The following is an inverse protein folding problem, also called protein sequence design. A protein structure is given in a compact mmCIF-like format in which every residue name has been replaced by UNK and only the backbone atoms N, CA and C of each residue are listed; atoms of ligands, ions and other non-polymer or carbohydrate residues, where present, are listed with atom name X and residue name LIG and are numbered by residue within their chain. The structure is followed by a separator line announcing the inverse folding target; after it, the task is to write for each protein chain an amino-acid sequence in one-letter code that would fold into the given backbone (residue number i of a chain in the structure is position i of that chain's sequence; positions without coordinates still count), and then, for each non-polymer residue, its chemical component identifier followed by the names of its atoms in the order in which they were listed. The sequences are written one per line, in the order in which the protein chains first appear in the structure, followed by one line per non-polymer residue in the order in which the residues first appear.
data_IF_373206688091
#
_entry.id   IF_373206688091
#
_cell.length_a   1.000
_cell.length_b   1.000
_cell.length_c   1.000
_cell.angle_alpha   90.00
_cell.angle_beta   90.00
_cell.angle_gamma   90.00
#
_symmetry.space_group_name_H-M   'P 1'
#
loop_
_entity.id
_entity.type
_entity.pdbx_description
1 polymer ?
#
# COMPACT_ATOMS: atom_id res chain seq x y z
N UNK A 1 -4.68 -2.67 -20.02
CA UNK A 1 -5.65 -2.92 -19.39
C UNK A 1 -6.45 -2.11 -18.23
N UNK A 2 -5.72 -1.66 -17.55
CA UNK A 2 -5.71 -0.73 -16.43
C UNK A 2 -4.61 0.32 -16.91
N UNK A 3 -5.74 1.47 -17.09
CA UNK A 3 -4.90 2.97 -17.94
C UNK A 3 -5.17 3.88 -17.06
N UNK A 4 -4.59 5.42 -17.47
CA UNK A 4 -5.34 6.27 -16.71
C UNK A 4 -4.61 6.60 -15.44
N UNK A 5 -3.22 6.26 -15.29
CA UNK A 5 -2.32 6.16 -14.14
C UNK A 5 -0.86 6.52 -14.44
N UNK A 6 -0.10 7.28 -13.63
CA UNK A 6 1.24 7.13 -13.45
C UNK A 6 2.20 6.36 -13.14
N UNK A 7 1.51 4.91 -13.00
CA UNK A 7 1.64 3.64 -12.27
C UNK A 7 1.67 2.81 -13.80
N UNK A 8 0.65 3.10 -14.76
CA UNK A 8 0.60 2.38 -15.85
C UNK A 8 0.73 2.39 -17.20
N UNK A 9 0.79 3.92 -17.51
CA UNK A 9 0.92 5.14 -18.49
C UNK A 9 2.13 4.88 -18.59
N UNK A 10 2.86 5.77 -19.32
CA UNK A 10 3.86 6.58 -19.94
C UNK A 10 3.68 8.40 -19.15
N UNK A 11 3.14 8.39 -18.19
CA UNK A 11 3.01 9.62 -17.80
C UNK A 11 3.62 9.69 -16.35
N UNK A 12 4.39 11.37 -16.35
CA UNK A 12 5.78 11.19 -15.16
C UNK A 12 5.00 11.14 -13.40
N UNK A 13 5.92 10.16 -12.89
CA UNK A 13 5.56 10.51 -11.44
C UNK A 13 5.50 11.49 -10.67
N UNK A 14 4.24 12.00 -10.06
CA UNK A 14 4.35 13.63 -9.79
C UNK A 14 5.37 13.26 -8.38
N UNK A 15 5.63 14.29 -8.09
CA UNK A 15 6.80 15.00 -6.60
C UNK A 15 5.99 15.72 -6.03
N UNK A 16 6.43 15.55 -4.47
CA UNK A 16 5.80 15.93 -3.49
C UNK A 16 5.13 15.38 -2.65
N UNK A 17 4.70 16.06 -1.61
CA UNK A 17 4.03 15.30 -0.43
C UNK A 17 3.05 14.07 -0.92
N UNK A 18 2.78 12.80 -0.09
CA UNK A 18 1.78 11.95 -0.27
C UNK A 18 0.52 12.13 -0.25
N UNK A 19 0.14 13.16 0.52
CA UNK A 19 -1.31 13.71 0.60
C UNK A 19 -2.11 14.89 -0.46
N UNK A 20 -0.89 15.43 -1.20
CA UNK A 20 -0.91 16.13 -2.12
C UNK A 20 -2.24 15.60 -3.31
N UNK A 21 -2.73 16.34 -3.98
CA UNK A 21 -3.67 16.28 -5.19
C UNK A 21 -2.95 15.93 -5.94
N UNK A 22 -2.13 16.25 -6.48
CA UNK A 22 -1.69 15.39 -7.86
C UNK A 22 -0.86 13.96 -7.57
N UNK A 23 -0.86 13.40 -6.18
CA UNK A 23 -0.98 12.16 -6.16
C UNK A 23 -2.20 11.09 -6.74
N UNK A 24 -3.12 12.23 -6.87
CA UNK A 24 -4.53 11.17 -7.66
C UNK A 24 -3.77 10.33 -9.13
N UNK A 25 -3.29 10.77 -9.96
CA UNK A 25 -2.50 10.42 -11.18
C UNK A 25 -2.15 9.01 -10.56
N UNK A 26 -1.55 8.62 -9.45
CA UNK A 26 -0.97 7.16 -9.36
C UNK A 26 -2.08 5.89 -8.94
N UNK A 27 -3.35 6.81 -9.15
CA UNK A 27 -4.28 5.90 -8.46
C UNK A 27 -4.39 4.91 -10.10
N UNK A 28 -4.08 3.56 -9.49
CA UNK A 28 -4.56 2.53 -10.57
C UNK A 28 -6.07 2.51 -10.66
N UNK A 29 -6.93 2.55 -11.71
CA UNK A 29 -8.62 1.90 -11.22
C UNK A 29 -8.87 0.53 -10.78
N UNK A 30 -9.48 1.05 -9.83
CA UNK A 30 -9.77 -0.77 -8.88
C UNK A 30 -8.92 -1.57 -8.96
N UNK A 31 -7.22 -1.17 -8.78
CA UNK A 31 -6.60 -2.06 -8.47
C UNK A 31 -6.65 -3.27 -7.42
N UNK A 32 -7.09 -2.67 -5.62
CA UNK A 32 -7.13 -3.44 -4.81
C UNK A 32 -8.53 -4.14 -4.67
N UNK A 33 -9.55 -3.73 -5.41
CA UNK A 33 -10.37 -4.51 -5.43
C UNK A 33 -10.68 -5.66 -6.45
N UNK A 34 -10.06 -5.91 -7.19
CA UNK A 34 -9.13 -6.85 -8.44
C UNK A 34 -8.25 -7.86 -7.19
N UNK A 35 -7.20 -6.97 -7.19
CA UNK A 35 -5.91 -8.12 -6.68
C UNK A 35 -6.71 -8.68 -5.22
N UNK A 36 -8.00 -7.98 -4.09
CA UNK A 36 -8.11 -8.79 -3.38
C UNK A 36 -9.90 -10.21 -3.86
N UNK A 37 -10.40 -9.67 -4.84
CA UNK A 37 -11.00 -10.45 -5.44
C UNK A 37 -9.81 -11.72 -6.01
N UNK A 38 -9.42 -12.20 -6.62
CA UNK A 38 -8.07 -12.71 -6.91
C UNK A 38 -7.16 -13.11 -5.64
N UNK A 39 -7.03 -12.55 -4.77
CA UNK A 39 -6.37 -13.54 -3.06
C UNK A 39 -7.22 -14.06 -2.25
N UNK A 40 -9.04 -13.83 -2.70
CA UNK A 40 -10.08 -14.51 -1.94
C UNK A 40 -9.99 -15.63 -2.91
N UNK A 41 -10.27 -15.43 -4.43
CA UNK A 41 -10.70 -16.82 -4.91
C UNK A 41 -9.56 -17.74 -4.50
N UNK A 42 -7.95 -17.10 -4.84
CA UNK A 42 -7.09 -18.05 -4.44
C UNK A 42 -7.26 -18.82 -2.98
N UNK A 43 -7.51 -17.75 -2.02
CA UNK A 43 -7.46 -18.29 -0.12
C UNK A 43 -8.49 -19.44 -0.28
N UNK A 44 -9.33 -19.40 -1.28
CA UNK A 44 -10.92 -20.57 -1.40
C UNK A 44 -10.39 -21.95 -1.55
N UNK A 45 -9.20 -21.33 -2.77
CA UNK A 45 -8.76 -23.04 -3.49
C UNK A 45 -8.06 -23.77 -2.72
N UNK A 46 -6.87 -22.86 -1.81
CA UNK A 46 -6.30 -23.57 -0.93
C UNK A 46 -6.53 -23.93 0.46
N UNK A 47 -7.94 -23.34 0.76
CA UNK A 47 -8.73 -23.54 2.36
C UNK A 47 -8.25 -22.66 2.82
N UNK A 48 -7.92 -21.48 2.96
CA UNK A 48 -7.17 -20.40 3.99
C UNK A 48 -8.86 -19.71 4.24
N UNK A 49 -8.81 -19.21 5.26
CA UNK A 49 -9.73 -18.41 6.27
C UNK A 49 -9.87 -16.66 5.86
N UNK A 50 -8.63 -16.74 5.74
CA UNK A 50 -8.33 -14.71 5.68
C UNK A 50 -7.28 -14.60 4.31
N UNK A 51 -7.15 -13.34 4.22
CA UNK A 51 -6.70 -12.27 3.17
C UNK A 51 -6.18 -11.36 3.81
N UNK A 52 -5.04 -11.17 4.30
CA UNK A 52 -4.33 -9.74 4.93
C UNK A 52 -3.48 -8.55 3.44
N UNK A 53 -4.35 -7.33 3.86
CA UNK A 53 -3.85 -6.59 2.90
C UNK A 53 -3.00 -5.88 3.84
N UNK A 54 -2.27 -4.52 2.89
CA UNK A 54 -1.13 -3.72 3.73
C UNK A 54 -2.47 -1.73 3.58
N UNK A 55 -3.27 -1.95 3.40
CA UNK A 55 -3.56 -0.69 3.61
C UNK A 55 -3.28 0.35 4.96
N UNK A 56 -2.91 1.09 4.86
CA UNK A 56 -3.00 1.79 6.31
C UNK A 56 -3.51 3.44 6.31
N UNK A 57 -3.68 4.08 7.09
CA UNK A 57 -4.34 5.11 7.45
C UNK A 57 -3.28 6.79 6.71
N UNK A 58 -2.43 6.51 6.19
CA UNK A 58 -1.98 7.51 5.22
C UNK A 58 -2.04 7.73 3.44
N UNK A 59 -2.75 6.17 3.35
CA UNK A 59 -3.31 6.17 2.39
C UNK A 59 -4.57 6.61 1.87
N UNK A 60 -5.40 7.11 3.12
CA UNK A 60 -7.02 7.40 3.01
C UNK A 60 -7.02 8.74 2.42
N UNK A 61 -6.24 9.77 2.29
CA UNK A 61 -6.33 11.10 1.68
C UNK A 61 -6.49 10.69 0.49
N UNK A 62 -5.94 9.74 -0.85
CA UNK A 62 -5.34 9.78 -1.71
C UNK A 62 -5.86 8.66 -2.31
N UNK A 63 -6.52 7.34 -1.37
CA UNK A 63 -6.46 5.95 -2.24
C UNK A 63 -8.14 5.49 -1.92
N UNK A 64 -9.32 6.06 -2.19
CA UNK A 64 -10.39 5.18 -1.85
C UNK A 64 -10.50 3.79 -1.23
N UNK A 65 -9.78 2.93 -2.25
CA UNK A 65 -9.95 1.58 -1.99
C UNK A 65 -8.53 1.25 -1.12
N UNK A 66 -8.85 2.30 0.17
CA UNK A 66 -7.68 1.47 0.95
C UNK A 66 -8.47 2.31 2.70
N UNK A 67 -9.67 2.54 2.28
CA UNK A 67 -10.30 3.49 3.89
C UNK A 67 -10.86 2.50 4.14
N UNK A 68 -11.56 2.64 5.30
CA UNK A 68 -11.78 1.63 6.33
C UNK A 68 -13.73 1.19 5.85
N UNK A 69 -14.14 2.35 4.89
CA UNK A 69 -15.42 1.49 4.43
C UNK A 69 -15.37 0.91 3.07
N UNK A 70 -14.34 1.05 2.29
CA UNK A 70 -13.88 -0.03 1.23
C UNK A 70 -13.71 -1.29 2.21
N UNK A 71 -12.67 -1.32 3.04
CA UNK A 71 -12.49 -2.85 3.55
C UNK A 71 -13.52 -3.50 3.69
N UNK A 72 -14.09 -2.90 5.12
CA UNK A 72 -15.75 -2.96 5.79
C UNK A 72 -16.51 -3.93 4.14
N UNK A 73 -16.71 -3.07 3.73
CA UNK A 73 -17.85 -3.63 2.09
C UNK A 73 -17.33 -4.72 1.42
N UNK A 74 -15.84 -4.43 1.48
CA UNK A 74 -14.66 -5.59 0.59
C UNK A 74 -15.09 -7.04 1.24
N UNK A 75 -14.98 -7.05 2.53
CA UNK A 75 -15.24 -8.21 3.48
C UNK A 75 -16.56 -8.63 3.53
N UNK A 76 -17.30 -7.89 3.50
CA UNK A 76 -19.28 -8.28 3.44
C UNK A 76 -19.22 -8.72 2.59
N UNK A 77 -18.97 -8.48 1.22
CA UNK A 77 -18.50 -9.11 -0.32
C UNK A 77 -18.37 -10.61 -0.21
N UNK A 78 -17.11 -10.70 0.18
CA UNK A 78 -16.03 -11.59 0.49
C UNK A 78 -16.81 -13.13 0.93
N UNK A 79 -17.31 -12.45 2.23
CA UNK A 79 -18.12 -13.75 3.47
C UNK A 79 -19.11 -14.14 2.71
N UNK A 80 -19.60 -13.67 1.64
CA UNK A 80 -20.90 -13.71 1.08
C UNK A 80 -20.84 -14.98 -0.51
N UNK A 81 -19.91 -14.66 -0.61
CA UNK A 81 -19.42 -14.63 -2.43
C UNK A 81 -19.45 -16.37 -2.70
N UNK A 82 -18.99 -17.16 -1.76
CA UNK A 82 -18.80 -18.57 -1.72
C UNK A 82 -19.56 -19.14 -0.77
N UNK A 83 -18.80 -20.74 -0.62
CA UNK A 83 -19.51 -21.60 0.56
C UNK A 83 -18.93 -21.57 1.52
N UNK A 84 -17.60 -21.13 1.37
CA UNK A 84 -16.56 -21.09 2.34
C UNK A 84 -16.67 -19.33 2.52
N UNK A 85 -16.86 -19.02 3.77
CA UNK A 85 -16.63 -17.68 3.81
C UNK A 85 -14.57 -17.26 4.37
N UNK A 86 -14.22 -16.23 3.50
CA UNK A 86 -12.98 -15.71 3.37
C UNK A 86 -13.30 -14.19 4.57
N UNK A 87 -12.55 -13.92 5.16
CA UNK A 87 -12.23 -12.46 5.71
C UNK A 87 -10.57 -11.58 5.01
N UNK A 88 -11.33 -10.40 4.98
CA UNK A 88 -10.36 -9.98 4.17
C UNK A 88 -9.53 -8.93 5.93
N UNK A 89 -8.75 -9.11 6.32
CA UNK A 89 -8.08 -8.06 7.37
C UNK A 89 -7.16 -7.06 6.24
N UNK A 90 -7.06 -6.16 7.23
CA UNK A 90 -5.76 -4.91 7.02
C UNK A 90 -5.74 -4.40 8.10
N UNK A 91 -4.72 -4.78 9.17
CA UNK A 91 -4.43 -4.89 10.33
C UNK A 91 -3.57 -3.52 10.66
N UNK A 92 -3.06 -2.87 9.51
CA UNK A 92 -2.50 -1.78 9.96
C UNK A 92 -3.32 -0.30 9.14
N UNK A 93 -5.04 -0.57 9.38
CA UNK A 93 -5.89 0.48 8.56
C UNK A 93 -6.12 1.60 9.45
N UNK A 94 -6.18 2.16 10.76
CA UNK A 94 -5.94 3.32 11.63
C UNK A 94 -5.03 3.82 11.82
N UNK A 95 -3.17 2.93 11.68
CA UNK A 95 -2.27 3.34 12.30
C UNK A 95 -1.44 3.98 11.09
N UNK A 96 -0.71 4.98 10.84
CA UNK A 96 0.39 5.50 10.07
C UNK A 96 1.75 4.65 9.95
N UNK A 97 2.41 5.17 8.42
CA UNK A 97 3.63 4.27 8.31
C UNK A 97 4.75 4.26 9.20
N UNK A 98 4.86 5.82 10.02
CA UNK A 98 5.98 5.60 11.06
C UNK A 98 5.35 3.83 12.10
N UNK A 99 4.18 4.16 12.63
CA UNK A 99 3.81 2.87 13.42
C UNK A 99 4.14 1.75 12.52
N UNK A 100 4.01 1.70 11.68
CA UNK A 100 4.34 0.48 10.77
C UNK A 100 5.78 0.04 11.12
N UNK A 101 6.39 0.98 10.57
CA UNK A 101 7.84 0.95 10.86
C UNK A 101 8.34 0.58 12.33
N UNK A 102 8.10 1.04 13.08
CA UNK A 102 8.24 1.33 14.44
C UNK A 102 7.86 -0.68 14.88
N UNK A 103 6.61 -1.15 14.66
CA UNK A 103 6.56 -2.50 14.77
C UNK A 103 7.53 -3.43 14.05
N UNK A 104 8.06 -2.92 12.71
CA UNK A 104 8.46 -3.82 11.93
C UNK A 104 10.45 -3.84 12.59
N UNK A 105 10.99 -2.91 13.02
CA UNK A 105 11.61 -3.14 13.15
C UNK A 105 11.89 -3.77 14.90
N UNK A 106 10.82 -4.12 15.64
CA UNK A 106 11.03 -4.41 16.80
C UNK A 106 10.82 -6.03 16.44
N UNK A 107 10.46 -6.50 15.37
CA UNK A 107 10.44 -7.79 14.99
C UNK A 107 11.50 -8.08 14.46
N UNK A 108 12.95 -7.07 14.56
CA UNK A 108 13.83 -7.48 13.42
C UNK A 108 13.98 -7.45 12.28
N UNK A 109 12.67 -6.84 11.72
CA UNK A 109 12.65 -6.78 9.91
C UNK A 109 14.18 -5.95 9.27
N UNK A 110 14.77 -6.24 8.30
CA UNK A 110 15.73 -5.78 7.61
C UNK A 110 15.05 -4.74 6.86
N UNK A 111 14.66 -3.88 7.13
CA UNK A 111 14.61 -2.82 6.01
C UNK A 111 15.24 -2.43 4.77
N UNK A 112 16.67 -2.88 4.57
CA UNK A 112 17.19 -3.12 3.46
C UNK A 112 16.71 -3.49 2.32
N UNK A 113 15.77 -4.82 2.44
CA UNK A 113 15.28 -5.60 1.61
C UNK A 113 13.90 -5.11 1.16
N UNK A 114 13.41 -3.77 1.60
CA UNK A 114 12.17 -3.14 1.43
C UNK A 114 12.00 -2.23 0.34
N UNK A 115 11.23 -1.87 -0.50
CA UNK A 115 10.95 -0.73 -1.19
C UNK A 115 9.72 0.11 -1.48
N UNK A 116 9.49 1.15 -1.97
CA UNK A 116 8.46 2.00 -1.75
C UNK A 116 8.40 2.90 -3.40
N UNK A 117 9.40 3.20 -3.49
CA UNK A 117 9.66 4.13 -4.78
C UNK A 117 8.78 3.82 -6.18
N UNK A 118 8.16 4.72 -6.65
CA UNK A 118 7.10 4.56 -7.85
C UNK A 118 8.23 4.49 -9.13
N UNK A 119 9.30 5.73 -9.15
CA UNK A 119 10.15 5.31 -10.51
C UNK A 119 11.01 3.73 -10.58
N UNK A 120 10.72 2.98 -9.80
CA UNK A 120 11.22 1.54 -9.93
C UNK A 120 12.93 1.63 -11.09
N UNK A 121 14.06 2.13 -10.33
CA UNK A 121 15.11 2.29 -11.08
C UNK A 121 16.12 1.73 -9.82
N UNK A 122 17.31 1.87 -10.23
CA UNK A 122 18.39 1.22 -9.20
C UNK A 122 18.33 1.89 -7.53
N UNK A 123 18.15 3.24 -7.71
CA UNK A 123 18.21 4.30 -6.22
C UNK A 123 16.95 4.60 -5.95
N UNK A 124 16.03 4.83 -5.12
CA UNK A 124 14.78 5.52 -4.71
C UNK A 124 14.85 6.98 -5.47
N UNK A 125 14.06 7.81 -5.88
CA UNK A 125 14.08 8.96 -6.24
C UNK A 125 14.12 9.91 -5.21
N UNK A 126 13.88 9.90 -3.86
CA UNK A 126 13.56 10.44 -2.41
C UNK A 126 12.55 11.46 -3.06
N UNK A 127 11.59 11.90 -4.01
CA UNK A 127 10.92 12.68 -4.38
C UNK A 127 9.68 12.48 -4.72
N UNK A 128 9.00 11.64 -4.81
CA UNK A 128 7.18 10.74 -5.17
C UNK A 128 7.00 10.61 -3.70
N UNK A 129 6.06 10.51 -3.82
CA UNK A 129 5.08 10.52 -2.82
C UNK A 129 5.29 9.46 -1.41
N UNK A 130 5.69 8.10 -2.06
CA UNK A 130 6.03 6.94 -1.46
C UNK A 130 6.99 6.66 -0.85
N UNK A 131 8.07 7.90 -1.42
CA UNK A 131 9.71 8.03 -0.88
C UNK A 131 9.34 8.94 0.14
N UNK A 132 8.74 9.99 -0.12
CA UNK A 132 8.41 11.61 0.96
C UNK A 132 7.68 10.41 2.11
N UNK A 133 6.82 9.81 2.22
CA UNK A 133 5.84 8.99 3.41
C UNK A 133 7.37 8.27 3.80
N UNK A 134 8.07 7.78 3.35
CA UNK A 134 8.91 6.41 3.99
C UNK A 134 10.03 7.06 4.68
N UNK A 135 10.43 8.26 4.31
CA UNK A 135 11.84 8.98 5.12
C UNK A 135 11.39 9.88 5.85
N UNK A 136 9.65 10.40 6.03
CA UNK A 136 9.16 10.93 7.06
C UNK A 136 8.90 10.02 8.28
N UNK A 137 8.97 8.40 8.02
CA UNK A 137 8.33 7.36 8.73
C UNK A 137 9.74 7.26 9.56
N UNK A 138 11.30 7.23 8.70
CA UNK A 138 12.36 6.62 9.22
C UNK A 138 12.95 7.87 10.15
N UNK A 139 12.81 8.91 9.64
CA UNK A 139 13.53 10.41 10.68
C UNK A 139 12.43 10.39 11.81
N UNK A 140 11.32 10.11 12.22
CA UNK A 140 10.20 10.36 13.23
C UNK A 140 10.80 9.11 14.11
N UNK A 141 11.21 7.88 13.59
CA UNK A 141 11.58 7.29 14.29
C UNK A 141 13.07 7.26 14.79
N UNK A 142 13.69 8.58 14.41
CA UNK A 142 15.51 8.58 14.64
C UNK A 142 16.38 7.70 14.19
N UNK A 143 16.37 7.23 13.01
CA UNK A 143 17.03 6.36 12.64
C UNK A 143 17.28 6.70 10.56
N UNK A 144 18.20 6.29 9.66
CA UNK A 144 18.42 6.55 8.60
C UNK A 144 17.58 5.20 7.99
N UNK A 145 17.33 5.56 6.60
CA UNK A 145 16.81 4.51 5.93
C UNK A 145 17.46 3.84 5.16
N UNK A 146 17.59 2.28 5.13
CA UNK A 146 18.77 1.89 4.84
C UNK A 146 19.27 1.50 2.88
N UNK A 147 18.47 2.22 1.91
CA UNK A 147 17.94 2.47 1.03
C UNK A 147 18.92 3.14 0.43
N UNK A 148 19.42 3.44 -1.08
CA UNK A 148 19.65 4.37 -1.40
C UNK A 148 19.03 5.16 -2.51
N UNK A 149 19.38 6.28 -1.97
CA UNK A 149 18.88 7.77 -2.76
C UNK A 149 19.46 7.87 -4.00
N UNK A 150 18.85 8.68 -4.99
CA UNK A 150 19.37 9.40 -5.87
C UNK A 150 20.00 10.94 -5.22
N UNK A 151 20.53 11.31 -5.92
CA UNK A 151 21.17 13.25 -5.70
C UNK A 151 20.74 14.12 -6.25
#
# INVERSE_FOLDING_TARGET
LLAGSSLTDDIEIPEGHYEADNMKSTIVPNRNMILLSLAVGYAVSVGAAQVYYGAHSGDHAIYPDCRPEFVQKMNDVCQIANYESVDIFSPYLTVNKTAILTDGLSMGLDYSNTWTCYNGREKACGKCGACQERLEAFAENKITDPIAYEQ
#
